data_IF_429640299442
#
_entry.id   IF_429640299442
#
_cell.length_a   1.000
_cell.length_b   1.000
_cell.length_c   1.000
_cell.angle_alpha   90.00
_cell.angle_beta   90.00
_cell.angle_gamma   90.00
#
_symmetry.space_group_name_H-M   'P 1'
#
loop_
_entity.id
_entity.type
_entity.pdbx_description
1 polymer ?
#
# COMPACT_ATOMS: atom_id res chain seq x y z
N UNK A 1 10.73 27.42 14.08
CA UNK A 1 11.45 26.47 12.62
C UNK A 1 10.52 26.00 11.71
N UNK A 2 10.51 26.52 10.41
CA UNK A 2 9.88 26.25 8.88
C UNK A 2 10.02 24.86 9.06
N UNK A 3 8.18 24.49 9.10
CA UNK A 3 8.21 23.14 8.68
C UNK A 3 8.52 22.46 7.38
N UNK A 4 9.01 21.78 7.13
CA UNK A 4 9.42 20.82 5.51
C UNK A 4 8.00 20.28 5.17
N UNK A 5 7.50 20.38 5.72
CA UNK A 5 6.26 19.37 5.27
C UNK A 5 5.08 19.98 6.20
N UNK A 6 3.35 19.59 5.66
CA UNK A 6 2.55 19.82 5.96
C UNK A 6 2.10 18.86 7.93
N UNK A 7 1.59 18.93 8.75
CA UNK A 7 1.03 18.40 9.87
C UNK A 7 0.53 16.87 9.40
N UNK A 8 0.05 16.81 8.17
CA UNK A 8 -0.85 15.38 7.81
C UNK A 8 -0.06 14.64 6.93
N UNK A 9 0.97 14.96 6.24
CA UNK A 9 1.65 14.62 5.73
C UNK A 9 2.96 13.72 6.39
N UNK A 10 3.53 12.83 5.80
CA UNK A 10 4.47 11.84 6.03
C UNK A 10 5.37 11.41 4.60
N UNK A 11 6.66 12.08 4.82
CA UNK A 11 7.82 11.80 4.25
C UNK A 11 8.14 10.78 4.29
N UNK A 12 8.72 10.01 3.37
CA UNK A 12 8.87 8.47 3.25
C UNK A 12 9.80 8.10 2.34
N UNK A 13 10.94 7.04 3.36
CA UNK A 13 11.90 6.41 1.66
C UNK A 13 11.60 5.18 1.75
N UNK A 14 11.12 4.52 0.33
CA UNK A 14 10.83 3.96 -0.18
C UNK A 14 12.01 2.38 -0.57
N UNK A 15 11.87 1.29 0.18
CA UNK A 15 12.52 -0.01 -0.57
C UNK A 15 11.80 -0.84 -1.26
N UNK A 16 12.38 -0.96 -2.58
CA UNK A 16 11.16 -1.73 -3.77
C UNK A 16 12.43 -3.41 -3.54
N UNK A 17 11.55 -4.58 -3.33
CA UNK A 17 11.75 -5.59 -3.35
C UNK A 17 10.95 -6.48 -4.54
N UNK A 18 11.17 -7.31 -4.84
CA UNK A 18 10.83 -8.37 -5.69
C UNK A 18 10.79 -9.35 -5.52
N UNK A 19 9.45 -10.24 -5.37
CA UNK A 19 9.49 -11.64 -5.04
C UNK A 19 9.12 -12.63 -6.34
N UNK A 20 9.80 -13.63 -6.91
CA UNK A 20 9.39 -14.32 -7.49
C UNK A 20 8.27 -15.51 -7.40
N UNK A 21 7.51 -16.08 -7.83
CA UNK A 21 6.58 -17.41 -7.43
C UNK A 21 6.21 -17.79 -8.79
N UNK A 22 5.69 -19.32 -8.64
CA UNK A 22 5.72 -19.96 -9.90
C UNK A 22 4.68 -19.07 -10.73
N UNK A 23 3.64 -18.61 -9.99
CA UNK A 23 2.19 -17.80 -10.38
C UNK A 23 2.79 -16.39 -11.18
N UNK A 24 3.98 -16.24 -10.62
CA UNK A 24 3.93 -14.65 -11.55
C UNK A 24 5.05 -13.76 -10.61
N UNK A 25 5.07 -12.60 -10.52
CA UNK A 25 5.85 -11.54 -9.50
C UNK A 25 5.23 -10.47 -8.65
N UNK A 26 5.44 -10.37 -7.51
CA UNK A 26 4.91 -9.80 -6.64
C UNK A 26 6.39 -8.45 -6.27
N UNK A 27 5.89 -7.39 -6.17
CA UNK A 27 6.12 -6.41 -5.28
C UNK A 27 5.93 -6.28 -4.38
N UNK A 28 6.85 -5.82 -3.27
CA UNK A 28 6.78 -5.70 -1.66
C UNK A 28 7.66 -4.15 -1.43
N UNK A 29 6.60 -2.94 -1.67
CA UNK A 29 7.71 -1.39 -1.22
C UNK A 29 7.56 -1.19 0.75
N UNK A 30 8.87 -1.48 1.21
CA UNK A 30 8.51 -1.15 2.36
C UNK A 30 9.33 0.51 2.49
N UNK A 31 7.81 1.45 3.48
CA UNK A 31 8.50 2.49 3.62
C UNK A 31 9.01 2.90 4.39
N UNK A 32 9.64 3.69 4.72
CA UNK A 32 10.30 4.13 5.97
C UNK A 32 9.96 5.81 6.38
N UNK A 33 9.59 5.86 7.33
CA UNK A 33 9.33 7.12 7.72
C UNK A 33 10.29 8.21 8.05
N UNK A 34 10.81 9.03 7.24
CA UNK A 34 11.59 10.51 7.98
C UNK A 34 11.26 11.45 8.52
N UNK A 35 10.28 11.68 8.22
CA UNK A 35 9.34 12.77 8.45
C UNK A 35 7.82 13.01 8.76
N UNK A 36 7.24 13.14 9.91
CA UNK A 36 6.06 13.19 10.06
C UNK A 36 5.94 12.59 11.42
N UNK A 37 4.53 12.07 11.80
CA UNK A 37 4.11 11.17 12.89
C UNK A 37 3.15 9.97 12.59
N UNK A 38 4.36 8.82 11.84
CA UNK A 38 2.85 7.64 11.28
C UNK A 38 2.91 6.73 12.27
N UNK A 39 1.92 6.06 12.48
CA UNK A 39 1.97 5.09 13.11
C UNK A 39 2.51 3.57 13.45
N UNK A 40 3.91 3.55 12.31
CA UNK A 40 4.62 2.81 12.32
C UNK A 40 5.86 3.02 11.50
N UNK A 41 7.02 2.85 11.69
CA UNK A 41 8.34 3.33 11.54
C UNK A 41 8.51 2.68 10.42
N UNK A 42 8.30 1.49 10.36
CA UNK A 42 8.40 0.63 9.00
C UNK A 42 6.93 -0.09 8.63
N UNK A 43 6.90 0.17 7.35
CA UNK A 43 5.24 -1.13 6.47
C UNK A 43 6.46 -1.60 5.49
N UNK A 44 5.52 -2.57 5.40
CA UNK A 44 5.85 -3.28 4.17
C UNK A 44 4.80 -3.83 3.62
N UNK A 45 4.35 -3.28 2.47
CA UNK A 45 2.96 -3.47 1.76
C UNK A 45 3.67 -4.38 -0.45
N UNK A 46 2.77 -5.07 -0.15
CA UNK A 46 2.83 -5.90 -1.24
C UNK A 46 1.73 -5.43 -2.63
N UNK A 47 2.66 -5.38 -3.34
CA UNK A 47 1.87 -4.51 -4.91
C UNK A 47 2.30 -4.99 -5.98
N UNK A 48 1.17 -4.86 -6.94
CA UNK A 48 1.63 -4.61 -8.44
C UNK A 48 1.78 -3.38 -8.97
N UNK A 49 2.53 -3.43 -10.02
CA UNK A 49 2.65 -2.00 -10.83
C UNK A 49 1.97 -0.74 -10.40
N UNK A 50 0.37 -0.96 -10.57
CA UNK A 50 -0.51 -0.39 -10.31
C UNK A 50 -1.63 -0.27 -8.95
N UNK A 51 -1.56 -1.57 -8.19
CA UNK A 51 -2.19 -1.88 -7.12
C UNK A 51 -1.90 -2.54 -6.07
N UNK A 52 -2.09 -2.14 -5.21
CA UNK A 52 -1.94 -2.16 -3.84
C UNK A 52 -2.41 -3.21 -2.93
N UNK A 53 -2.15 -4.39 -2.01
CA UNK A 53 -2.52 -5.35 -1.22
C UNK A 53 -3.81 -5.02 -0.19
N UNK A 54 -4.76 -5.78 0.75
CA UNK A 54 -5.39 -5.41 1.80
C UNK A 54 -4.20 -5.10 2.56
N UNK A 55 -4.76 -4.81 3.27
CA UNK A 55 -4.23 -4.21 4.69
C UNK A 55 -4.09 -5.36 6.02
N UNK A 56 -4.61 -6.58 5.21
CA UNK A 56 -4.35 -8.17 6.06
C UNK A 56 -3.10 -8.53 6.11
N UNK A 57 -2.68 -7.85 4.54
CA UNK A 57 -1.14 -8.96 4.19
C UNK A 57 -0.08 -7.60 4.30
N UNK A 58 -0.12 -6.51 4.84
CA UNK A 58 0.77 -5.28 4.97
C UNK A 58 1.45 -5.79 6.35
N UNK A 59 3.08 -5.34 6.31
CA UNK A 59 3.53 -6.03 7.70
C UNK A 59 3.87 -4.54 8.03
N UNK A 60 4.72 -4.92 9.19
CA UNK A 60 4.80 -3.56 10.47
C UNK A 60 6.03 -3.90 11.07
N UNK A 61 6.71 -2.74 11.52
CA UNK A 61 8.31 -2.95 12.54
C UNK A 61 9.02 -2.06 12.87
N UNK A 62 9.54 -2.53 14.06
CA UNK A 62 10.68 -1.61 14.15
C UNK A 62 11.78 -1.31 13.34
N UNK A 63 11.91 -2.11 12.49
CA UNK A 63 13.34 -2.48 11.47
C UNK A 63 12.00 -2.35 9.83
N UNK A 64 13.10 -1.92 8.96
CA UNK A 64 13.13 -2.81 7.91
C UNK A 64 12.75 -4.43 7.62
N UNK A 65 13.76 -4.83 8.59
CA UNK A 65 13.79 -6.07 8.13
C UNK A 65 12.42 -6.75 8.94
N UNK A 66 12.08 -6.23 10.15
CA UNK A 66 11.07 -6.61 10.75
C UNK A 66 9.75 -6.47 10.02
N UNK A 67 9.47 -6.00 9.34
CA UNK A 67 8.26 -5.29 9.01
C UNK A 67 8.23 -5.76 7.58
N UNK A 68 9.60 -6.12 6.60
CA UNK A 68 9.65 -7.31 5.78
C UNK A 68 9.44 -8.80 6.26
N UNK A 69 9.63 -8.74 7.00
CA UNK A 69 9.50 -10.29 7.96
C UNK A 69 7.90 -10.75 7.83
N UNK A 70 7.55 -9.46 8.63
CA UNK A 70 5.73 -9.94 9.10
C UNK A 70 5.10 -10.21 7.76
N UNK A 71 5.47 -9.02 6.32
CA UNK A 71 4.76 -9.40 5.08
C UNK A 71 4.95 -10.50 4.45
N UNK A 72 6.14 -10.80 4.84
CA UNK A 72 6.72 -12.07 4.01
C UNK A 72 5.77 -13.18 4.52
N UNK A 73 5.50 -13.70 6.06
CA UNK A 73 4.67 -14.47 6.62
C UNK A 73 3.40 -14.37 6.61
N UNK A 74 2.96 -12.91 6.12
CA UNK A 74 1.22 -13.14 6.29
C UNK A 74 0.98 -13.57 4.28
N UNK A 75 1.78 -13.32 3.75
CA UNK A 75 1.64 -13.76 2.37
C UNK A 75 2.39 -14.89 1.71
N UNK A 76 2.80 -15.83 2.78
CA UNK A 76 3.53 -16.94 1.94
C UNK A 76 2.06 -18.01 2.28
N UNK A 77 2.40 -18.93 1.04
CA UNK A 77 1.23 -19.67 0.43
C UNK A 77 0.00 -19.13 0.10
N UNK A 78 -0.12 -17.62 0.40
CA UNK A 78 -1.18 -17.29 -0.22
C UNK A 78 -1.34 -16.59 -1.96
N UNK A 79 -2.06 -16.53 -2.73
CA UNK A 79 -1.73 -16.69 -4.25
C UNK A 79 -2.01 -15.04 -4.43
N UNK A 80 -0.73 -15.01 -5.53
CA UNK A 80 -1.19 -13.38 -5.50
C UNK A 80 -2.34 -12.53 -6.53
N UNK A 81 -3.25 -13.30 -6.62
CA UNK A 81 -5.09 -12.66 -7.21
C UNK A 81 -5.88 -12.22 -5.79
N UNK A 82 -4.97 -13.54 -4.49
CA UNK A 82 -5.54 -13.15 -3.28
C UNK A 82 -5.31 -11.95 -2.89
N UNK A 83 -3.99 -11.86 -2.81
CA UNK A 83 -3.18 -10.26 -2.40
C UNK A 83 -3.52 -9.32 -2.87
N UNK A 84 -3.44 -9.18 -4.19
CA UNK A 84 -3.39 -7.89 -4.69
C UNK A 84 -4.54 -8.48 -5.85
N UNK A 85 -6.21 -8.61 -5.65
CA UNK A 85 -7.42 -8.52 -6.17
C UNK A 85 -7.28 -7.53 -7.71
N UNK A 86 -6.49 -8.63 -9.12
CA UNK A 86 -6.85 -7.91 -10.09
C UNK A 86 -8.25 -7.57 -10.63
N UNK A 87 -8.38 -6.03 -10.15
CA UNK A 87 -10.18 -5.63 -11.04
C UNK A 87 -10.38 -5.94 -12.58
N UNK A 88 -10.91 -7.09 -12.91
CA UNK A 88 -11.48 -7.40 -13.90
C UNK A 88 -11.54 -6.26 -15.21
N UNK A 89 -10.76 -5.65 -15.45
CA UNK A 89 -11.16 -4.25 -16.23
C UNK A 89 -12.51 -4.81 -17.35
N UNK A 90 -13.64 -3.87 -17.05
CA UNK A 90 -14.75 -4.52 -17.79
C UNK A 90 -14.33 -3.68 -19.41
N UNK A 91 -13.93 -4.52 -20.13
CA UNK A 91 -14.20 -5.21 -21.62
C UNK A 91 -15.22 -5.17 -22.15
N UNK A 92 -15.67 -4.48 -22.61
CA UNK A 92 -17.65 -4.11 -22.47
C UNK A 92 -18.00 -2.95 -22.91
N UNK A 93 -17.54 -2.29 -24.08
CA UNK A 93 -18.56 -1.17 -24.25
C UNK A 93 -19.83 -1.25 -24.53
N UNK A 94 -20.48 -0.02 -24.14
CA UNK A 94 -21.49 0.78 -24.63
C UNK A 94 -21.62 2.36 -24.01
N UNK A 95 -21.24 3.06 -25.16
CA UNK A 95 -21.05 5.06 -25.09
C UNK A 95 -22.43 4.95 -24.55
N UNK A 96 -22.59 5.90 -23.72
CA UNK A 96 -23.66 6.97 -23.23
C UNK A 96 -23.00 7.47 -22.08
N UNK A 97 -23.20 9.27 -22.40
CA UNK A 97 -23.12 10.50 -22.16
C UNK A 97 -23.68 10.84 -20.95
N UNK A 98 -23.33 11.33 -20.10
CA UNK A 98 -24.03 12.26 -18.89
C UNK A 98 -23.14 12.16 -17.79
N UNK A 99 -22.57 13.81 -17.79
CA UNK A 99 -22.43 14.28 -16.62
C UNK A 99 -20.79 14.76 -15.77
N UNK A 100 -20.62 15.66 -15.73
CA UNK A 100 -18.88 15.68 -14.97
C UNK A 100 -19.35 16.55 -13.71
N UNK A 101 -19.17 15.96 -12.79
CA UNK A 101 -19.24 16.21 -11.69
C UNK A 101 -19.02 15.39 -10.24
N UNK A 102 -17.92 15.29 -10.37
CA UNK A 102 -17.29 14.43 -8.80
C UNK A 102 -16.52 13.96 -8.92
N UNK A 103 -14.77 13.80 -8.62
CA UNK A 103 -13.69 13.73 -8.56
C UNK A 103 -13.97 12.49 -8.11
N UNK A 104 -13.62 11.27 -8.88
CA UNK A 104 -13.20 9.76 -9.13
C UNK A 104 -11.81 9.63 -9.73
N UNK A 105 -10.91 8.97 -8.73
CA UNK A 105 -9.92 8.15 -9.91
C UNK A 105 -8.54 8.34 -8.69
N UNK A 106 -8.49 7.84 -7.24
CA UNK A 106 -7.66 6.65 -6.97
C UNK A 106 -7.68 6.20 -5.84
N UNK A 107 -8.29 5.15 -5.87
CA UNK A 107 -9.43 4.28 -5.05
C UNK A 107 -8.31 3.27 -4.25
N UNK A 108 -6.58 3.47 -4.87
CA UNK A 108 -5.88 2.34 -3.88
C UNK A 108 -4.71 2.96 -3.02
N UNK A 109 -4.53 4.10 -3.20
CA UNK A 109 -3.13 4.78 -2.52
C UNK A 109 -3.68 5.73 -1.38
N UNK A 110 -5.59 5.63 -1.28
CA UNK A 110 -6.41 6.37 0.18
C UNK A 110 -5.79 4.96 1.17
N UNK A 111 -5.74 3.92 0.95
CA UNK A 111 -6.25 2.60 1.87
C UNK A 111 -4.54 2.57 2.63
N UNK A 112 -3.45 2.94 2.03
CA UNK A 112 -2.03 2.58 2.53
C UNK A 112 -2.20 4.30 3.84
N UNK A 113 -2.05 5.13 3.57
CA UNK A 113 -1.96 6.56 3.52
C UNK A 113 -3.08 6.27 4.93
N UNK A 114 -4.06 5.72 4.87
CA UNK A 114 -5.34 5.40 6.25
C UNK A 114 -4.13 4.65 7.17
N UNK A 115 -3.76 3.96 7.05
CA UNK A 115 -3.34 2.97 8.31
C UNK A 115 -1.87 3.68 8.41
N UNK A 116 -0.59 4.14 7.58
CA UNK A 116 0.38 5.23 8.07
C UNK A 116 0.38 5.92 8.87
N UNK A 117 -1.17 6.95 8.59
CA UNK A 117 -1.24 8.16 9.69
C UNK A 117 -2.10 7.65 10.72
N UNK A 118 -2.85 6.46 11.07
CA UNK A 118 -3.64 5.88 12.43
C UNK A 118 -2.58 6.12 13.20
N UNK A 119 -3.49 7.10 14.20
CA UNK A 119 -2.67 7.14 15.97
C UNK A 119 -3.37 5.84 16.35
N UNK A 120 -2.07 5.24 17.27
CA UNK A 120 -1.81 4.41 17.91
C UNK A 120 -2.93 4.13 18.76
N UNK A 121 -4.23 4.94 19.70
CA UNK A 121 -5.15 4.99 20.27
C UNK A 121 -6.80 4.52 19.88
N UNK A 122 -6.13 3.82 18.75
CA UNK A 122 -7.74 3.20 17.80
C UNK A 122 -8.03 1.75 17.83
N UNK A 123 -7.84 1.09 18.91
CA UNK A 123 -7.49 -0.53 19.20
C UNK A 123 -8.60 -0.73 20.27
#
# INVERSE_FOLDING_TARGET
MSSLINEDEIFARVHKYKLFRKEGNLFIDVYEALVGEPAHKYMAVPNLLFQEADRAYFGVGDTQKDALKDCLRKIRGVPIQTIVPLEETAAGGTAGEGDPTGSQGFGTQGRLRRVFLRRKDED
#
